data_IF_102900119565
#
_entry.id   IF_102900119565
#
_cell.length_a   1.000
_cell.length_b   1.000
_cell.length_c   1.000
_cell.angle_alpha   90.00
_cell.angle_beta   90.00
_cell.angle_gamma   90.00
#
_symmetry.space_group_name_H-M   'P 1'
#
loop_
_entity.id
_entity.type
_entity.pdbx_description
1 polymer ?
#
# COMPACT_ATOMS: atom_id res chain seq x y z
N UNK A 1 -17.23 6.20 23.90
CA UNK A 1 -17.88 5.35 22.73
C UNK A 1 -19.07 5.65 21.73
N UNK A 2 -19.41 5.81 20.78
CA UNK A 2 -20.45 5.65 19.99
C UNK A 2 -21.36 5.08 20.80
N UNK A 3 -22.62 5.71 20.31
CA UNK A 3 -24.16 4.70 21.26
C UNK A 3 -24.47 3.56 20.05
N UNK A 4 -24.77 2.06 20.32
CA UNK A 4 -24.47 1.12 19.31
C UNK A 4 -22.97 0.62 18.92
N UNK A 5 -22.37 0.92 19.31
CA UNK A 5 -20.95 0.30 18.37
C UNK A 5 -20.94 -1.10 19.71
N UNK A 6 -20.51 -1.95 18.46
CA UNK A 6 -20.09 -2.96 19.37
C UNK A 6 -18.60 -3.01 20.15
N UNK A 7 -18.48 -3.70 21.78
CA UNK A 7 -17.34 -2.99 22.73
C UNK A 7 -15.99 -2.94 22.49
N UNK A 8 -15.91 -4.00 21.39
CA UNK A 8 -14.09 -3.63 20.73
C UNK A 8 -13.97 -3.11 19.35
N UNK A 9 -14.94 -1.96 18.55
CA UNK A 9 -14.86 -1.41 17.90
C UNK A 9 -14.32 0.48 18.90
N UNK A 10 -13.32 0.19 18.51
CA UNK A 10 -13.06 1.68 18.37
C UNK A 10 -12.53 3.47 17.51
N UNK A 11 -13.49 3.99 17.53
CA UNK A 11 -13.28 5.12 16.93
C UNK A 11 -12.77 5.87 17.03
N UNK A 12 -12.20 6.27 16.64
CA UNK A 12 -10.72 7.78 16.64
C UNK A 12 -11.16 9.34 15.65
N UNK A 13 -10.46 9.92 15.97
CA UNK A 13 -10.45 11.25 14.87
C UNK A 13 -9.41 10.73 14.32
N UNK A 14 -9.03 11.81 13.18
CA UNK A 14 -8.00 11.72 12.26
C UNK A 14 -6.75 11.14 12.74
N UNK A 15 -5.48 10.60 12.72
CA UNK A 15 -4.41 10.58 13.13
C UNK A 15 -3.70 11.46 12.65
N UNK A 16 -2.58 11.71 13.25
CA UNK A 16 -1.22 12.53 12.45
C UNK A 16 -0.38 11.35 11.77
N UNK A 17 0.20 11.41 11.20
CA UNK A 17 1.00 10.51 10.25
C UNK A 17 2.10 9.61 10.61
N UNK A 18 2.89 9.94 11.93
CA UNK A 18 3.65 9.47 12.74
C UNK A 18 2.48 8.38 13.54
N UNK A 19 1.46 8.66 14.78
CA UNK A 19 0.81 7.99 15.38
C UNK A 19 -0.37 6.89 14.34
N UNK A 20 -0.29 7.26 13.38
CA UNK A 20 -1.29 6.95 12.35
C UNK A 20 -0.48 4.99 12.11
N UNK A 21 1.74 5.33 11.41
CA UNK A 21 1.65 4.61 10.85
C UNK A 21 2.22 3.61 12.55
N UNK A 22 2.28 4.13 13.94
CA UNK A 22 2.67 3.44 14.81
C UNK A 22 1.38 2.29 14.77
N UNK A 23 0.41 2.53 14.91
CA UNK A 23 -0.79 1.73 14.44
C UNK A 23 -1.11 0.89 13.87
N UNK A 24 -0.68 1.41 12.32
CA UNK A 24 -0.45 0.21 10.78
C UNK A 24 0.53 -0.66 11.54
N UNK A 25 1.45 -0.60 11.92
CA UNK A 25 2.89 -1.33 12.58
C UNK A 25 2.20 -2.57 13.27
N UNK A 26 1.02 -2.07 14.30
CA UNK A 26 0.89 -2.91 14.70
C UNK A 26 -0.92 -3.64 14.55
N UNK A 27 -0.97 -3.64 13.41
CA UNK A 27 -2.09 -4.09 12.68
C UNK A 27 -2.02 -5.69 12.51
N UNK A 28 -2.56 -6.09 12.52
CA UNK A 28 -2.72 -7.77 12.06
C UNK A 28 -3.22 -7.76 10.72
N UNK A 29 -3.94 -7.10 10.50
CA UNK A 29 -4.90 -6.77 9.08
C UNK A 29 -5.18 -5.09 9.09
N UNK A 30 -5.25 -4.80 7.89
CA UNK A 30 -5.57 -3.54 7.61
C UNK A 30 -6.79 -3.39 6.44
N UNK A 31 -7.73 -3.21 6.79
CA UNK A 31 -8.81 -2.88 5.79
C UNK A 31 -8.88 -1.14 5.41
N UNK A 32 -8.75 -0.67 3.63
CA UNK A 32 -8.56 0.44 3.19
C UNK A 32 -9.28 0.58 1.78
N UNK A 33 -9.98 1.70 1.50
CA UNK A 33 -9.75 2.59 -0.13
C UNK A 33 -8.25 2.96 0.09
N UNK A 34 -8.07 3.66 0.24
CA UNK A 34 -6.54 4.47 0.37
C UNK A 34 -5.73 3.69 -0.97
N UNK A 35 -5.11 4.16 -1.62
CA UNK A 35 -4.10 3.65 -2.30
C UNK A 35 -2.54 3.89 -2.08
N UNK A 36 -2.60 5.05 -1.08
CA UNK A 36 -1.06 5.14 0.04
C UNK A 36 -1.16 4.12 0.48
N UNK A 37 -2.01 3.76 1.67
CA UNK A 37 -2.01 3.20 2.60
C UNK A 37 -1.99 1.46 1.66
N UNK A 38 -1.64 1.18 0.65
CA UNK A 38 -1.50 0.08 0.66
C UNK A 38 -0.27 -0.48 0.46
N UNK A 39 0.58 0.54 -0.13
CA UNK A 39 1.85 0.71 -0.48
C UNK A 39 2.76 0.97 0.96
N UNK A 40 2.45 1.54 1.89
CA UNK A 40 2.81 1.67 3.13
C UNK A 40 2.29 -0.17 3.79
N UNK A 41 1.73 -1.30 4.05
CA UNK A 41 1.04 -2.11 4.36
C UNK A 41 1.62 -3.01 3.40
N UNK A 42 2.23 -2.70 2.18
CA UNK A 42 3.35 -3.72 1.27
C UNK A 42 4.97 -3.30 2.01
N UNK A 43 5.00 -2.30 2.07
CA UNK A 43 6.38 -1.77 2.27
C UNK A 43 6.69 -3.11 4.06
N UNK A 44 5.61 -2.65 4.92
CA UNK A 44 5.68 -3.48 6.22
C UNK A 44 4.93 -4.36 6.55
N UNK A 45 5.15 -5.34 5.44
CA UNK A 45 4.96 -6.61 5.32
C UNK A 45 3.07 -7.28 6.14
N UNK A 46 2.21 -6.39 5.87
CA UNK A 46 1.13 -6.46 6.42
C UNK A 46 0.08 -6.73 6.01
N UNK A 47 -0.59 -7.49 6.15
CA UNK A 47 -1.70 -8.06 5.24
C UNK A 47 -2.64 -6.92 5.27
N UNK A 48 -3.20 -6.69 3.88
CA UNK A 48 -4.35 -5.66 3.13
C UNK A 48 -5.75 -6.04 2.44
N UNK A 49 -6.53 -5.79 2.77
CA UNK A 49 -7.67 -5.95 2.25
C UNK A 49 -7.93 -4.51 1.55
N UNK A 50 -8.05 -4.22 0.44
CA UNK A 50 -8.29 -2.69 -0.23
C UNK A 50 -10.02 -2.89 -1.14
N UNK A 51 -10.68 -2.22 -0.11
CA UNK A 51 -12.19 -1.92 -0.81
C UNK A 51 -12.73 -1.22 -1.83
N UNK A 52 -11.58 -1.83 -2.88
CA UNK A 52 -11.67 -1.51 -4.26
C UNK A 52 -11.97 -2.24 -5.73
N UNK A 53 -12.47 -1.92 -6.53
CA UNK A 53 -12.37 -2.99 -7.72
C UNK A 53 -10.94 -3.53 -8.36
N UNK A 54 -10.41 -1.93 -8.52
CA UNK A 54 -8.70 -2.00 -9.34
C UNK A 54 -8.12 -0.85 -8.37
N UNK A 55 -6.99 -1.64 -8.43
CA UNK A 55 -5.79 -0.36 -8.15
C UNK A 55 -4.62 -0.07 -9.33
N UNK A 56 -4.37 1.47 -9.03
CA UNK A 56 -2.97 2.13 -9.69
C UNK A 56 -1.70 1.52 -9.17
N UNK A 57 -2.06 0.43 -8.27
CA UNK A 57 -0.48 0.08 -7.82
C UNK A 57 -0.20 -1.96 -7.91
N UNK A 58 -0.37 -2.43 -8.91
CA UNK A 58 -0.70 -3.53 -9.27
C UNK A 58 0.27 -4.31 -8.33
N UNK A 59 1.38 -3.83 -8.16
CA UNK A 59 2.76 -4.54 -7.25
C UNK A 59 2.42 -5.11 -6.01
N UNK A 60 1.23 -3.95 -5.46
CA UNK A 60 0.83 -4.43 -4.14
C UNK A 60 0.41 -5.40 -3.86
N UNK A 61 -0.58 -6.09 -5.08
CA UNK A 61 -1.97 -7.43 -5.40
C UNK A 61 -0.81 -8.27 -5.86
N UNK A 62 -0.05 -7.96 -6.96
CA UNK A 62 0.82 -9.19 -7.31
C UNK A 62 2.01 -10.02 -6.95
N UNK A 63 2.90 -8.61 -5.86
CA UNK A 63 3.94 -9.13 -5.44
C UNK A 63 3.66 -9.11 -4.05
N UNK A 64 2.65 -8.27 -3.70
CA UNK A 64 2.81 -7.64 -2.27
C UNK A 64 1.40 -8.46 -1.17
N UNK A 65 0.94 -7.54 -0.13
CA UNK A 65 0.00 -7.63 1.01
C UNK A 65 -0.76 -7.71 0.24
N UNK A 66 -1.65 -7.38 -0.91
CA UNK A 66 -2.96 -6.54 -1.03
C UNK A 66 -3.88 -7.90 -1.76
N UNK A 67 -4.91 -7.79 -1.12
CA UNK A 67 -6.59 -8.66 -1.98
C UNK A 67 -7.49 -7.20 -1.67
N UNK A 68 -7.58 -7.37 -3.22
CA UNK A 68 -8.82 -6.22 -3.61
C UNK A 68 -10.31 -7.15 -3.45
N UNK A 69 -11.24 -6.33 -2.26
CA UNK A 69 -11.83 -6.80 -2.10
C UNK A 69 -13.41 -6.64 -3.82
N UNK A 70 -13.27 -5.24 -4.17
CA UNK A 70 -14.21 -5.15 -4.82
C UNK A 70 -15.01 -3.77 -3.74
N UNK A 71 -16.81 -3.90 -3.84
CA UNK A 71 -17.60 -3.47 -3.63
C UNK A 71 -18.43 -4.28 -3.06
N UNK A 72 -18.15 -5.65 -2.80
CA UNK A 72 -19.03 -6.76 -2.38
C UNK A 72 -18.66 -6.68 -1.05
N UNK A 73 -19.58 -6.19 -0.18
CA UNK A 73 -18.95 -6.51 1.19
C UNK A 73 -19.48 -7.78 1.95
N UNK A 74 -20.29 -8.57 1.32
CA UNK A 74 -20.49 -9.97 2.10
C UNK A 74 -19.70 -10.56 1.83
N UNK A 75 -18.21 -10.37 1.31
CA UNK A 75 -17.11 -10.94 1.12
C UNK A 75 -15.83 -10.85 1.93
N UNK A 76 -16.15 -9.99 2.56
CA UNK A 76 -15.16 -9.15 3.39
C UNK A 76 -15.12 -10.22 4.58
N UNK A 77 -15.40 -10.68 5.58
CA UNK A 77 -15.78 -11.99 6.36
C UNK A 77 -14.55 -12.81 6.06
N UNK A 78 -15.09 -13.44 4.84
CA UNK A 78 -14.41 -14.58 4.08
C UNK A 78 -12.66 -13.95 3.72
N UNK A 79 -12.28 -12.79 3.31
CA UNK A 79 -11.45 -12.28 3.19
C UNK A 79 -10.14 -11.83 4.37
N UNK A 80 -11.10 -11.17 5.69
CA UNK A 80 -10.23 -11.28 6.82
C UNK A 80 -9.58 -12.80 7.08
N UNK A 81 -10.73 -13.88 7.51
CA UNK A 81 -10.90 -14.95 8.15
C UNK A 81 -9.52 -15.61 7.15
N UNK A 82 -9.49 -15.16 5.99
CA UNK A 82 -7.98 -15.76 4.82
C UNK A 82 -6.96 -15.06 5.25
N UNK A 83 -6.80 -13.60 5.33
CA UNK A 83 -5.57 -12.85 5.68
C UNK A 83 -5.09 -13.34 7.11
N UNK A 84 -5.81 -13.21 7.93
CA UNK A 84 -5.70 -13.90 9.55
C UNK A 84 -5.03 -14.93 9.41
N UNK A 85 -5.46 -15.93 8.85
CA UNK A 85 -4.75 -17.65 8.87
C UNK A 85 -3.96 -17.45 8.00
N UNK A 86 -3.36 -16.76 7.26
CA UNK A 86 -2.47 -16.98 6.37
C UNK A 86 -0.94 -16.57 7.25
N UNK A 87 -0.13 -17.98 6.67
CA UNK A 87 1.07 -18.34 6.96
C UNK A 87 2.68 -17.96 5.96
N UNK A 88 2.08 -16.89 5.26
CA UNK A 88 2.88 -16.88 3.77
C UNK A 88 4.17 -15.96 4.32
N UNK A 89 5.12 -16.40 3.95
CA UNK A 89 6.51 -15.72 3.73
C UNK A 89 6.67 -15.02 4.02
N UNK A 90 7.38 -13.81 3.97
CA UNK A 90 7.64 -12.26 4.13
C UNK A 90 7.58 -12.23 2.58
N UNK A 91 6.65 -10.96 2.17
CA UNK A 91 7.17 -9.79 0.93
C UNK A 91 8.24 -9.64 0.49
N UNK A 92 8.83 -9.58 -0.77
CA UNK A 92 10.34 -9.28 -1.06
C UNK A 92 9.50 -7.74 -1.85
N UNK A 93 10.04 -6.78 -1.64
CA UNK A 93 9.81 -5.29 -1.95
C UNK A 93 10.65 -4.96 -3.58
N UNK A 94 10.16 -4.53 -4.06
CA UNK A 94 10.81 -4.22 -5.74
C UNK A 94 12.42 -3.96 -5.31
N UNK A 95 13.06 -4.22 -5.96
CA UNK A 95 14.18 -3.53 -5.78
C UNK A 95 14.55 -1.81 -6.00
N UNK A 96 13.68 -1.03 -6.84
CA UNK A 96 13.43 -0.13 -6.67
C UNK A 96 13.03 0.95 -5.42
N UNK A 97 12.25 0.09 -4.81
CA UNK A 97 11.59 0.08 -3.20
C UNK A 97 13.30 0.79 -2.42
N UNK A 98 14.51 0.89 -2.69
CA UNK A 98 15.55 0.95 -1.94
C UNK A 98 15.49 2.50 -1.04
N UNK A 99 14.35 3.27 -1.04
CA UNK A 99 14.84 4.52 -0.40
C UNK A 99 15.53 5.94 -1.71
N UNK A 100 16.07 4.88 -2.46
CA UNK A 100 17.03 6.06 -3.34
C UNK A 100 16.28 6.56 -4.82
N UNK A 101 15.13 6.96 -4.52
CA UNK A 101 14.14 7.19 -5.48
C UNK A 101 14.49 8.66 -5.84
N UNK A 102 14.39 9.17 -5.08
CA UNK A 102 14.75 11.08 -5.05
C UNK A 102 15.88 10.80 -5.75
N UNK A 103 17.24 10.42 -5.59
CA UNK A 103 18.40 10.63 -6.06
C UNK A 103 18.51 10.58 -7.50
N UNK A 104 17.77 9.18 -8.00
CA UNK A 104 17.16 9.20 -9.47
C UNK A 104 17.05 9.59 -10.24
N UNK A 105 15.57 10.38 -9.37
CA UNK A 105 14.69 11.40 -10.21
C UNK A 105 15.61 12.69 -10.36
N UNK A 106 16.57 12.98 -9.22
CA UNK A 106 17.45 14.00 -9.52
C UNK A 106 18.47 13.51 -10.89
N UNK A 107 18.81 13.01 -11.23
CA UNK A 107 19.61 12.44 -12.42
C UNK A 107 18.94 12.59 -13.32
N UNK A 108 17.63 12.02 -13.82
CA UNK A 108 16.98 12.28 -14.85
C UNK A 108 17.05 13.44 -15.27
N UNK A 109 15.92 14.44 -13.67
CA UNK A 109 15.87 15.75 -14.33
C UNK A 109 17.31 16.35 -14.75
N UNK A 110 18.24 16.17 -14.20
CA UNK A 110 19.13 17.21 -14.59
C UNK A 110 20.31 16.74 -16.09
N UNK A 111 19.78 15.45 -16.74
CA UNK A 111 20.08 15.08 -18.05
C UNK A 111 18.86 15.64 -18.67
N UNK A 112 17.85 15.47 -18.59
CA UNK A 112 16.80 16.26 -19.37
C UNK A 112 17.37 17.58 -19.39
N UNK A 113 17.87 18.45 -18.12
CA UNK A 113 18.38 19.95 -18.16
C UNK A 113 18.87 20.12 -19.35
N UNK A 114 20.21 19.54 -19.08
CA UNK A 114 21.68 19.31 -20.06
C UNK A 114 21.23 19.23 -21.78
N UNK A 115 20.15 18.31 -21.79
CA UNK A 115 20.39 17.54 -23.14
C UNK A 115 19.18 18.32 -23.85
N UNK A 116 18.13 18.82 -23.32
CA UNK A 116 16.64 19.38 -23.14
C UNK A 116 15.61 17.51 -23.65
N UNK A 117 14.29 18.74 -23.64
CA UNK A 117 13.06 17.48 -23.43
C UNK A 117 13.00 16.87 -24.57
N UNK A 118 13.74 16.59 -25.61
CA UNK A 118 13.57 16.61 -26.68
C UNK A 118 13.56 15.21 -27.19
N UNK A 119 13.24 14.40 -26.30
CA UNK A 119 12.97 13.07 -26.99
C UNK A 119 12.00 12.00 -25.57
N UNK A 120 11.57 11.79 -25.66
CA UNK A 120 9.74 11.01 -24.85
C UNK A 120 10.13 9.24 -26.16
N UNK A 121 10.80 9.39 -27.06
CA UNK A 121 11.12 8.02 -27.25
C UNK A 121 12.43 7.03 -27.25
N UNK A 122 13.32 7.95 -26.66
CA UNK A 122 14.60 7.38 -25.90
C UNK A 122 14.79 6.28 -24.83
N UNK A 123 14.37 5.28 -24.74
CA UNK A 123 14.14 4.20 -23.95
C UNK A 123 15.95 4.21 -22.92
N UNK A 124 15.53 4.82 -21.42
CA UNK A 124 16.30 4.52 -20.51
C UNK A 124 15.96 3.13 -20.48
N UNK A 125 17.30 2.40 -21.39
CA UNK A 125 17.64 1.04 -20.75
C UNK A 125 18.24 0.89 -19.47
N UNK A 126 18.02 -0.19 -19.13
CA UNK A 126 18.62 -0.39 -17.31
C UNK A 126 19.70 -0.64 -17.38
#
# INVERSE_FOLDING_TARGET
AAPGLPGNLMVVEPQPYLEFMYLLQRSALVVTDSGGITEETYALDIPCISLRSTTERPETVTDGTTVLAGEEPDILPGLIAEALADDRAPTTLPPTWDGGTGARIVEVIRACLRDGFANPGRSLAP
#
